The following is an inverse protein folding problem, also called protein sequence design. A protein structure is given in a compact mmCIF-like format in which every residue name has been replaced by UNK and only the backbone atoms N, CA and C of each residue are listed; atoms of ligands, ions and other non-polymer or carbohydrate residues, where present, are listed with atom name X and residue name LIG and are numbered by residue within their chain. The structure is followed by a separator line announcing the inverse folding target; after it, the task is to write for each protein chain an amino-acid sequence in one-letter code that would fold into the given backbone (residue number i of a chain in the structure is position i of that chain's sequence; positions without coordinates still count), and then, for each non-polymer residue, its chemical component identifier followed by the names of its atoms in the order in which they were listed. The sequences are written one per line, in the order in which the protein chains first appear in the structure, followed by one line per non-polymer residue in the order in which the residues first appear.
data_IF_502385370298
#
_entry.id   IF_502385370298
#
_cell.length_a   1.000
_cell.length_b   1.000
_cell.length_c   1.000
_cell.angle_alpha   90.00
_cell.angle_beta   90.00
_cell.angle_gamma   90.00
#
_symmetry.space_group_name_H-M   'P 1'
#
loop_
_entity.id
_entity.type
_entity.pdbx_description
1 polymer ?
#
# COMPACT_ATOMS: atom_id res chain seq x y z
N UNK A 1 5.01 -13.86 -20.98
CA UNK A 1 4.60 -12.48 -20.02
C UNK A 1 5.02 -13.09 -18.52
N UNK A 2 4.68 -12.46 -17.35
CA UNK A 2 4.51 -11.99 -16.15
C UNK A 2 3.99 -10.52 -15.91
N UNK A 3 2.79 -10.69 -14.99
CA UNK A 3 2.72 -9.43 -14.12
C UNK A 3 2.97 -9.65 -12.99
N UNK A 4 3.66 -8.42 -12.02
CA UNK A 4 4.50 -8.34 -10.82
C UNK A 4 3.57 -7.03 -10.42
N UNK A 5 3.20 -7.63 -8.54
CA UNK A 5 2.42 -6.44 -8.20
C UNK A 5 2.68 -6.19 -7.39
N UNK A 6 3.53 -4.94 -6.59
CA UNK A 6 3.59 -4.38 -5.18
C UNK A 6 3.15 -3.47 -4.74
N UNK A 7 3.07 -3.48 -3.38
CA UNK A 7 2.08 -1.79 -2.80
C UNK A 7 2.03 -2.23 -1.33
N UNK A 8 1.19 -1.10 -0.45
CA UNK A 8 0.68 -1.49 0.75
C UNK A 8 -0.45 -2.14 0.91
N UNK A 9 -1.81 -1.85 2.14
CA UNK A 9 -2.77 -2.73 2.24
C UNK A 9 -4.01 -2.41 1.16
N UNK A 10 -3.54 -1.51 0.67
CA UNK A 10 -4.93 -1.31 -0.44
C UNK A 10 -4.12 -2.20 -1.83
N UNK A 11 -3.31 -2.40 -2.39
CA UNK A 11 -2.45 -3.68 -3.40
C UNK A 11 -2.84 -4.57 -2.60
N UNK A 12 -2.40 -5.05 -1.57
CA UNK A 12 -2.86 -6.31 -0.62
C UNK A 12 -4.01 -7.21 -0.52
N UNK A 13 -5.31 -5.71 -0.75
CA UNK A 13 -6.70 -6.68 -0.73
C UNK A 13 -6.64 -5.98 1.16
N UNK A 14 -6.19 -5.61 1.92
CA UNK A 14 -6.23 -5.61 3.56
C UNK A 14 -7.87 -5.21 3.53
N UNK A 15 -8.17 -6.09 5.21
CA UNK A 15 -9.72 -5.88 5.50
C UNK A 15 -10.55 -6.81 4.04
N UNK A 16 -10.89 -7.30 3.05
CA UNK A 16 -11.07 -8.28 2.21
C UNK A 16 -11.82 -9.44 3.03
N UNK A 17 -10.67 -10.15 3.86
CA UNK A 17 -11.51 -11.44 4.49
C UNK A 17 -11.93 -11.18 6.03
N UNK A 18 -12.29 -9.61 6.46
CA UNK A 18 -12.63 -9.63 7.53
C UNK A 18 -14.31 -9.83 7.90
N UNK A 19 -14.45 -9.74 6.99
CA UNK A 19 -16.42 -11.02 7.11
C UNK A 19 -16.41 -11.94 7.82
N UNK A 20 -15.76 -12.52 7.83
CA UNK A 20 -15.72 -13.92 8.51
C UNK A 20 -15.14 -13.59 10.19
N UNK A 21 -15.26 -12.27 10.52
CA UNK A 21 -15.10 -11.87 12.42
C UNK A 21 -16.44 -11.67 12.48
N UNK A 22 -16.67 -12.10 13.96
CA UNK A 22 -17.81 -11.85 14.67
C UNK A 22 -18.37 -10.27 14.49
N UNK A 23 -19.41 -10.08 14.33
CA UNK A 23 -20.03 -8.79 14.57
C UNK A 23 -19.29 -7.38 13.73
N UNK A 24 -18.67 -8.26 12.49
CA UNK A 24 -17.93 -7.53 11.31
C UNK A 24 -19.22 -6.33 10.84
N UNK A 25 -18.99 -5.27 10.48
CA UNK A 25 -20.40 -4.09 10.13
C UNK A 25 -20.82 -4.04 8.68
N UNK A 26 -19.87 -5.18 8.09
CA UNK A 26 -19.97 -5.22 6.54
C UNK A 26 -19.57 -4.00 5.71
N UNK A 27 -19.90 -3.50 4.55
CA UNK A 27 -19.63 -2.59 3.38
C UNK A 27 -20.03 -1.54 4.00
N UNK A 28 -19.99 -0.17 3.82
CA UNK A 28 -20.05 0.99 3.97
C UNK A 28 -20.68 1.22 3.13
N UNK A 29 -21.82 1.82 2.73
CA UNK A 29 -22.28 3.00 1.60
C UNK A 29 -21.56 4.15 1.49
N UNK A 30 -21.09 4.64 0.46
CA UNK A 30 -20.85 5.28 0.07
C UNK A 30 -21.37 6.93 -0.07
N UNK A 31 -20.87 8.23 0.28
CA UNK A 31 -19.39 8.86 -0.37
C UNK A 31 -18.47 8.68 0.38
N UNK A 32 -16.86 7.80 -0.12
CA UNK A 32 -15.94 8.38 0.69
C UNK A 32 -15.38 9.85 0.98
N UNK A 33 -15.08 9.80 2.29
CA UNK A 33 -14.92 11.27 3.36
C UNK A 33 -13.49 11.31 2.74
N UNK A 34 -12.71 11.80 1.99
CA UNK A 34 -11.61 11.57 2.27
C UNK A 34 -10.68 12.38 3.36
N UNK A 35 -11.82 13.20 4.55
CA UNK A 35 -11.38 13.76 5.90
C UNK A 35 -10.61 12.94 6.43
N UNK A 36 -9.16 13.38 6.63
CA UNK A 36 -8.33 12.39 7.95
C UNK A 36 -8.86 12.36 9.26
N UNK A 37 -9.58 10.96 10.03
CA UNK A 37 -9.78 11.14 11.10
C UNK A 37 -11.23 10.64 11.18
N UNK A 38 -12.03 11.11 10.01
CA UNK A 38 -13.49 10.43 9.91
C UNK A 38 -13.63 8.45 9.75
N UNK A 39 -13.88 8.38 10.89
CA UNK A 39 -14.14 6.65 10.78
C UNK A 39 -15.57 6.22 10.68
N UNK A 40 -16.27 5.57 10.16
CA UNK A 40 -17.79 5.38 10.25
C UNK A 40 -18.16 5.27 11.86
N UNK A 41 -19.31 5.69 12.06
CA UNK A 41 -19.60 5.46 13.50
C UNK A 41 -19.93 4.06 13.56
N UNK A 42 -20.02 3.80 13.12
CA UNK A 42 -20.58 2.25 13.11
C UNK A 42 -19.09 1.15 13.64
N UNK A 43 -18.32 1.73 12.71
CA UNK A 43 -16.50 0.92 12.84
C UNK A 43 -15.98 1.43 14.13
N UNK A 44 -16.37 2.81 14.62
CA UNK A 44 -15.77 2.85 15.79
C UNK A 44 -16.58 2.38 16.87
N UNK A 45 -17.98 2.34 17.06
CA UNK A 45 -18.74 1.78 17.62
C UNK A 45 -17.93 0.05 17.95
N UNK A 46 -17.55 -0.34 16.94
CA UNK A 46 -17.18 -1.99 17.03
C UNK A 46 -15.60 -2.49 17.34
N UNK A 47 -15.29 -1.23 16.66
CA UNK A 47 -13.65 -1.20 17.04
C UNK A 47 -13.69 -1.04 18.75
N UNK A 48 -14.24 -0.10 19.45
CA UNK A 48 -14.05 0.38 20.62
C UNK A 48 -15.16 -0.84 21.41
N UNK A 49 -15.72 -1.48 20.88
CA UNK A 49 -16.84 -3.14 21.84
C UNK A 49 -15.47 -4.29 21.27
N UNK A 50 -14.53 -3.92 20.63
CA UNK A 50 -14.07 -5.43 20.23
C UNK A 50 -12.36 -5.59 20.78
N UNK A 51 -12.16 -4.05 20.47
CA UNK A 51 -10.51 -3.87 20.79
C UNK A 51 -10.42 -3.07 22.85
N UNK A 52 -11.29 -2.06 23.19
CA UNK A 52 -11.37 -1.90 24.49
C UNK A 52 -12.10 -2.41 25.59
N UNK A 53 -12.86 -2.84 24.81
CA UNK A 53 -13.71 -3.61 26.55
C UNK A 53 -13.09 -5.12 26.38
N UNK A 54 -13.12 -5.90 25.73
CA UNK A 54 -12.79 -7.83 25.57
C UNK A 54 -11.58 -8.19 24.73
N UNK A 55 -11.09 -7.07 23.62
CA UNK A 55 -10.25 -7.57 22.82
C UNK A 55 -10.19 -9.01 22.01
N UNK A 56 -11.37 -9.05 21.91
CA UNK A 56 -12.15 -10.71 21.72
C UNK A 56 -11.87 -10.85 20.25
N UNK A 57 -12.12 -9.57 19.41
CA UNK A 57 -12.11 -9.42 17.80
C UNK A 57 -10.69 -9.12 17.34
N UNK A 58 -9.60 -8.63 17.97
CA UNK A 58 -8.63 -9.30 17.96
C UNK A 58 -7.49 -10.21 18.44
N UNK A 59 -8.23 -11.09 19.39
CA UNK A 59 -7.96 -12.35 19.13
C UNK A 59 -8.58 -13.45 18.39
N UNK A 60 -9.93 -13.62 18.01
CA UNK A 60 -10.57 -13.90 16.96
C UNK A 60 -9.47 -13.83 15.16
N UNK A 61 -9.38 -12.18 15.60
CA UNK A 61 -8.27 -11.89 14.24
C UNK A 61 -7.30 -12.46 14.06
N UNK A 62 -6.44 -13.25 15.35
CA UNK A 62 -5.27 -13.30 15.25
C UNK A 62 -5.32 -15.26 15.30
N UNK A 63 -6.36 -15.35 15.74
CA UNK A 63 -6.85 -17.10 15.67
C UNK A 63 -6.42 -16.87 14.04
N UNK A 64 -7.70 -16.20 13.73
CA UNK A 64 -8.15 -16.36 11.75
C UNK A 64 -7.20 -16.11 10.92
N UNK A 65 -5.93 -15.01 11.56
CA UNK A 65 -4.93 -14.49 10.77
C UNK A 65 -4.74 -15.04 9.11
N UNK A 66 -4.26 -16.86 9.00
CA UNK A 66 -4.33 -17.67 7.87
C UNK A 66 -5.33 -17.21 7.15
N UNK A 67 -6.70 -17.14 7.32
CA UNK A 67 -7.54 -17.93 6.70
C UNK A 67 -7.90 -16.02 6.11
N UNK A 68 -7.99 -15.12 7.06
CA UNK A 68 -8.10 -13.38 6.85
C UNK A 68 -7.24 -12.99 5.61
N UNK A 69 -5.91 -13.46 5.75
CA UNK A 69 -5.11 -13.22 4.53
C UNK A 69 -5.27 -13.73 3.37
N UNK A 70 -5.46 -15.32 3.81
CA UNK A 70 -6.05 -16.16 2.13
C UNK A 70 -7.06 -14.82 1.81
N UNK A 71 -7.91 -14.89 2.76
CA UNK A 71 -9.01 -14.32 1.77
C UNK A 71 -8.95 -12.79 0.97
N UNK A 72 -8.12 -11.68 1.53
CA UNK A 72 -7.72 -10.61 1.30
C UNK A 72 -6.79 -10.36 0.14
N UNK A 73 -6.25 -11.84 0.18
CA UNK A 73 -5.23 -12.29 -1.33
C UNK A 73 -5.62 -12.81 -2.45
N UNK A 74 -6.78 -13.54 -2.23
CA UNK A 74 -7.94 -13.99 -3.15
C UNK A 74 -8.73 -13.25 -3.79
N UNK A 75 -8.98 -12.03 -2.65
CA UNK A 75 -10.22 -10.92 -3.10
C UNK A 75 -9.63 -9.74 -3.96
N UNK A 76 -8.30 -9.51 -3.55
CA UNK A 76 -7.36 -8.44 -4.05
C UNK A 76 -7.17 -8.51 -5.57
N UNK A 77 -6.50 -7.57 -6.27
CA UNK A 77 -7.05 -7.20 -7.42
C UNK A 77 -5.79 -7.76 -8.12
N UNK A 78 -4.90 -8.04 -7.84
CA UNK A 78 -3.87 -9.08 -8.73
C UNK A 78 -4.48 -10.56 -8.75
N UNK A 79 -5.09 -10.73 -7.90
CA UNK A 79 -5.50 -12.74 -8.31
C UNK A 79 -6.59 -12.36 -9.07
N UNK A 80 -7.49 -11.36 -9.39
CA UNK A 80 -8.56 -11.19 -10.12
C UNK A 80 -7.79 -10.62 -11.46
N UNK A 81 -7.03 -10.39 -11.91
CA UNK A 81 -6.16 -9.61 -13.00
C UNK A 81 -5.60 -11.29 -13.31
N UNK A 82 -4.92 -11.52 -12.38
CA UNK A 82 -4.39 -13.18 -12.93
C UNK A 82 -5.21 -14.07 -13.68
N UNK A 83 -6.31 -14.46 -12.83
CA UNK A 83 -8.01 -15.28 -13.26
C UNK A 83 -8.36 -14.42 -14.63
N UNK A 84 -8.39 -13.05 -15.02
CA UNK A 84 -9.13 -12.32 -16.36
C UNK A 84 -8.11 -12.29 -16.78
N UNK A 85 -6.74 -12.38 -17.24
CA UNK A 85 -5.79 -12.38 -18.15
C UNK A 85 -5.41 -13.44 -18.84
N UNK A 86 -5.47 -14.78 -17.73
CA UNK A 86 -4.69 -15.92 -17.43
C UNK A 86 -3.62 -16.03 -17.86
N UNK A 87 -2.64 -15.20 -17.17
CA UNK A 87 -1.15 -14.89 -17.15
C UNK A 87 -1.03 -14.86 -15.72
N UNK A 88 0.22 -15.36 -15.28
CA UNK A 88 0.98 -15.55 -13.84
C UNK A 88 1.02 -14.24 -13.08
N UNK A 89 0.10 -13.72 -11.89
CA UNK A 89 0.42 -12.52 -11.57
C UNK A 89 1.39 -13.05 -10.18
N UNK A 90 2.33 -12.02 -9.42
CA UNK A 90 3.02 -12.17 -8.30
C UNK A 90 2.75 -11.25 -7.65
N UNK A 91 2.07 -11.10 -6.41
CA UNK A 91 1.76 -10.21 -5.73
C UNK A 91 2.38 -10.54 -4.21
N UNK A 92 3.25 -9.80 -4.29
CA UNK A 92 4.36 -9.27 -3.45
C UNK A 92 3.88 -8.11 -1.98
N UNK A 93 2.57 -7.30 -2.42
CA UNK A 93 2.11 -6.24 -1.67
C UNK A 93 1.79 -6.71 0.02
N UNK A 94 2.09 -5.99 0.78
CA UNK A 94 1.87 -5.95 2.01
C UNK A 94 1.26 -4.76 2.77
N UNK A 95 0.32 -4.67 3.96
CA UNK A 95 -0.42 -4.20 4.57
C UNK A 95 1.14 -3.19 5.62
N UNK A 96 0.46 -2.12 5.64
CA UNK A 96 2.03 -1.33 6.37
C UNK A 96 2.81 -1.35 5.71
N UNK A 97 3.08 -0.96 4.38
CA UNK A 97 4.71 -0.83 4.08
C UNK A 97 5.02 0.79 3.22
N UNK A 98 5.99 0.84 3.59
CA UNK A 98 6.77 2.82 3.12
C UNK A 98 6.75 2.40 1.94
N UNK A 99 7.43 3.42 1.29
CA UNK A 99 7.39 3.43 -0.58
C UNK A 99 8.80 2.88 -0.49
N UNK A 100 9.71 3.09 0.23
CA UNK A 100 11.58 2.80 0.23
C UNK A 100 11.03 1.40 0.46
N UNK A 101 10.08 0.39 1.21
CA UNK A 101 10.11 -0.77 1.16
C UNK A 101 9.63 -1.70 0.07
N UNK A 102 8.67 -1.09 -0.75
CA UNK A 102 7.87 -1.19 -2.17
C UNK A 102 9.01 -1.35 -3.20
N UNK A 103 9.74 -0.19 -3.14
CA UNK A 103 10.95 -0.24 -3.96
C UNK A 103 12.00 -0.98 -3.71
N UNK A 104 12.63 -0.74 -2.55
CA UNK A 104 13.71 -1.95 -2.33
C UNK A 104 13.05 -3.27 -2.83
N UNK A 105 12.24 -4.11 -2.33
CA UNK A 105 11.40 -5.52 -2.85
C UNK A 105 11.30 -5.77 -4.10
N UNK A 106 10.88 -4.62 -4.79
CA UNK A 106 10.44 -4.49 -5.92
C UNK A 106 11.47 -4.59 -6.70
N UNK A 107 12.53 -3.92 -6.65
CA UNK A 107 13.95 -3.77 -7.25
C UNK A 107 14.78 -5.48 -7.26
N UNK A 108 14.59 -5.88 -5.90
CA UNK A 108 15.14 -7.59 -5.33
C UNK A 108 14.23 -8.30 -6.53
N UNK A 109 13.27 -8.43 -6.41
CA UNK A 109 12.39 -9.79 -7.05
C UNK A 109 12.55 -9.33 -8.58
N UNK A 110 12.29 -8.03 -9.25
CA UNK A 110 12.46 -7.72 -10.43
C UNK A 110 13.73 -8.72 -10.74
N UNK A 111 14.96 -8.01 -10.10
CA UNK A 111 16.53 -8.47 -11.00
C UNK A 111 15.86 -10.13 -10.76
N UNK A 112 15.65 -10.48 -10.11
CA UNK A 112 15.67 -12.12 -9.72
C UNK A 112 14.41 -12.80 -11.06
N UNK A 113 13.51 -12.14 -11.45
CA UNK A 113 12.51 -12.45 -12.37
C UNK A 113 13.10 -12.09 -14.09
N UNK A 114 13.73 -11.33 -13.86
CA UNK A 114 14.77 -10.73 -15.37
C UNK A 114 15.49 -12.16 -15.88
N UNK A 115 15.96 -12.60 -15.16
CA UNK A 115 16.97 -13.91 -15.23
C UNK A 115 16.19 -15.03 -15.85
N UNK A 116 14.66 -15.22 -15.76
CA UNK A 116 13.85 -15.77 -16.27
C UNK A 116 12.65 -15.30 -16.71
N UNK A 117 12.43 -14.43 -17.30
CA UNK A 117 11.92 -14.20 -17.74
C UNK A 117 11.91 -12.37 -18.41
N UNK A 118 11.90 -12.35 -20.10
CA UNK A 118 11.95 -11.47 -20.61
C UNK A 118 10.83 -10.41 -20.57
N UNK A 119 9.41 -11.15 -20.87
CA UNK A 119 8.11 -9.64 -20.85
C UNK A 119 7.53 -9.79 -19.37
N UNK A 120 7.96 -8.49 -18.76
CA UNK A 120 7.60 -8.14 -17.44
C UNK A 120 7.00 -7.13 -17.38
N UNK A 121 5.83 -6.94 -17.01
CA UNK A 121 4.84 -5.95 -16.51
C UNK A 121 4.61 -5.64 -14.91
N UNK A 122 5.10 -4.77 -14.38
CA UNK A 122 5.40 -4.26 -13.14
C UNK A 122 4.31 -3.49 -12.63
N UNK A 123 3.53 -3.64 -11.90
CA UNK A 123 2.09 -2.74 -11.29
C UNK A 123 2.17 -2.14 -9.88
N UNK A 124 2.79 -0.87 -10.01
CA UNK A 124 3.58 -0.61 -8.34
C UNK A 124 2.45 0.22 -7.84
N UNK A 125 1.72 0.37 -6.43
CA UNK A 125 0.95 0.74 -5.64
C UNK A 125 1.83 1.96 -5.26
N UNK A 126 1.16 3.22 -4.91
CA UNK A 126 2.07 3.91 -3.99
C UNK A 126 1.70 3.75 -2.67
N UNK A 127 2.23 4.49 -1.59
CA UNK A 127 1.41 4.81 0.07
C UNK A 127 1.91 5.69 0.66
N UNK A 128 1.04 6.31 2.07
CA UNK A 128 1.32 7.14 2.47
C UNK A 128 3.23 7.75 2.84
N UNK A 129 2.76 9.04 2.30
CA UNK A 129 4.06 9.50 2.21
C UNK A 129 5.24 9.32 3.32
N UNK A 130 4.17 9.69 4.57
CA UNK A 130 4.58 9.72 6.20
C UNK A 130 5.82 8.23 6.58
N UNK A 131 5.57 7.52 5.64
CA UNK A 131 6.00 5.87 6.36
C UNK A 131 7.37 6.37 5.62
N UNK A 132 8.32 5.51 6.33
CA UNK A 132 9.63 5.11 6.43
C UNK A 132 10.14 3.73 6.56
N UNK A 133 10.86 3.22 5.60
CA UNK A 133 11.83 2.18 6.36
C UNK A 133 13.18 2.23 6.98
N UNK A 134 13.26 1.64 7.76
CA UNK A 134 14.67 1.93 9.09
C UNK A 134 15.43 0.56 9.23
N UNK A 135 16.60 0.51 9.07
CA UNK A 135 17.31 -0.56 9.39
C UNK A 135 17.44 -1.21 10.93
N UNK A 136 17.36 -1.94 11.72
CA UNK A 136 17.15 -2.36 12.95
C UNK A 136 17.48 -3.86 13.35
N UNK A 137 18.80 -3.84 14.08
CA UNK A 137 19.53 -5.03 14.35
C UNK A 137 18.66 -6.09 15.02
N UNK A 138 17.44 -5.87 15.59
CA UNK A 138 16.69 -6.81 16.39
C UNK A 138 15.12 -6.47 15.95
N UNK A 139 14.57 -6.45 15.08
CA UNK A 139 12.92 -6.58 14.71
C UNK A 139 12.89 -7.81 14.01
N UNK A 140 11.75 -8.17 14.96
CA UNK A 140 10.87 -9.48 14.12
C UNK A 140 10.07 -9.29 13.68
N UNK A 141 9.91 -9.09 12.16
CA UNK A 141 8.36 -8.93 11.23
C UNK A 141 7.80 -10.81 11.11
N UNK A 142 6.35 -10.49 11.66
CA UNK A 142 5.82 -11.54 11.43
C UNK A 142 5.07 -11.38 9.99
N UNK A 143 5.39 -12.72 9.43
CA UNK A 143 4.90 -12.90 7.85
C UNK A 143 4.45 -14.50 8.00
N UNK A 144 2.95 -14.38 7.53
CA UNK A 144 2.43 -15.46 7.46
C UNK A 144 2.08 -16.30 8.70
N UNK A 145 2.20 -15.85 10.00
CA UNK A 145 2.01 -16.57 11.24
C UNK A 145 3.55 -16.97 11.24
N UNK A 146 4.52 -16.98 10.51
CA UNK A 146 6.32 -17.51 10.74
C UNK A 146 6.71 -15.86 11.53
N UNK A 147 7.64 -15.70 12.42
CA UNK A 147 8.33 -14.87 13.04
C UNK A 147 9.39 -14.91 12.23
N UNK A 148 9.96 -14.13 11.50
CA UNK A 148 10.68 -14.27 10.45
C UNK A 148 11.90 -12.62 11.35
N UNK A 149 13.05 -13.05 11.35
CA UNK A 149 14.15 -11.69 11.74
C UNK A 149 14.02 -10.94 10.64
N UNK A 150 13.91 -9.49 11.29
CA UNK A 150 14.12 -8.80 10.01
C UNK A 150 15.36 -7.69 10.18
N UNK A 151 16.29 -7.05 9.09
CA UNK A 151 16.64 -5.82 9.38
C UNK A 151 16.30 -4.64 9.12
N UNK A 152 15.06 -4.72 9.09
CA UNK A 152 14.14 -3.39 8.29
C UNK A 152 12.84 -3.07 9.24
N UNK A 153 12.88 -2.28 9.51
CA UNK A 153 11.22 -1.71 10.35
C UNK A 153 10.77 -0.89 9.29
N UNK A 154 9.58 -0.97 8.51
CA UNK A 154 8.32 0.43 8.31
C UNK A 154 8.18 1.20 9.93
N UNK A 155 8.46 2.17 9.65
CA UNK A 155 7.91 3.44 10.57
C UNK A 155 6.99 4.44 9.92
N UNK A 156 6.10 4.95 10.64
CA UNK A 156 5.40 5.72 10.82
C UNK A 156 5.23 6.71 11.93
N UNK A 157 5.00 8.09 11.36
CA UNK A 157 4.61 9.14 12.44
C UNK A 157 3.51 8.82 13.70
N UNK A 158 2.80 8.07 13.23
CA UNK A 158 1.52 8.07 13.61
C UNK A 158 1.04 6.38 14.86
N UNK A 159 2.40 5.30 14.57
CA UNK A 159 2.10 4.00 15.04
C UNK A 159 3.45 3.69 15.83
N UNK A 160 3.19 3.49 16.99
CA UNK A 160 3.97 2.74 17.82
C UNK A 160 3.81 0.86 18.47
N UNK A 161 4.97 0.62 18.29
CA UNK A 161 4.41 -0.91 18.87
C UNK A 161 5.33 -0.92 20.08
N UNK A 162 3.83 -1.92 20.31
CA UNK A 162 4.17 -2.49 22.29
C UNK A 162 5.96 -3.07 22.97
N UNK A 163 6.50 -3.23 21.41
CA UNK A 163 7.82 -3.81 21.36
C UNK A 163 8.98 -3.34 20.86
N UNK A 164 8.29 -1.85 20.34
CA UNK A 164 10.01 -0.76 20.12
C UNK A 164 11.10 -0.22 20.82
N UNK A 165 11.79 -0.63 20.59
CA UNK A 165 13.30 0.03 21.82
C UNK A 165 13.38 0.96 21.97
N UNK A 166 13.53 2.02 22.47
CA UNK A 166 13.77 2.95 23.11
C UNK A 166 14.73 3.72 22.33
N UNK A 167 15.61 3.36 20.97
CA UNK A 167 16.28 3.85 20.31
C UNK A 167 15.33 3.86 18.75
N UNK A 168 14.14 3.29 18.64
CA UNK A 168 13.79 3.14 17.70
C UNK A 168 12.18 4.17 18.03
N UNK A 169 12.35 4.65 19.49
CA UNK A 169 11.14 5.59 20.05
C UNK A 169 11.37 6.89 20.17
N UNK A 170 12.69 6.92 20.36
CA UNK A 170 13.80 8.04 19.64
C UNK A 170 13.38 8.43 18.58
N UNK A 171 13.58 7.95 17.69
CA UNK A 171 13.68 7.71 16.24
C UNK A 171 12.49 8.46 15.78
N UNK A 172 11.52 7.93 15.81
CA UNK A 172 9.63 7.97 15.86
C UNK A 172 9.27 9.52 16.49
N UNK A 173 10.07 9.84 17.28
CA UNK A 173 9.98 11.19 18.33
C UNK A 173 10.89 12.23 17.52
N UNK A 174 11.67 11.87 16.57
CA UNK A 174 12.91 12.55 15.73
C UNK A 174 12.08 12.80 14.21
N UNK A 175 11.47 11.81 14.35
CA UNK A 175 10.33 11.86 12.74
C UNK A 175 9.01 12.89 13.19
N UNK A 176 8.53 12.54 14.02
CA UNK A 176 7.51 13.57 14.50
C UNK A 176 7.72 15.00 14.50
N UNK A 177 8.86 15.04 15.29
CA UNK A 177 9.17 16.64 15.43
C UNK A 177 9.90 17.00 14.28
N UNK A 178 10.89 16.40 13.69
CA UNK A 178 11.57 17.17 12.66
C UNK A 178 11.36 16.93 11.66
N UNK A 179 10.51 15.38 10.84
CA UNK A 179 10.24 15.69 9.91
C UNK A 179 9.48 16.28 9.12
N UNK A 180 9.32 17.11 8.28
CA UNK A 180 8.42 18.09 7.33
C UNK A 180 7.88 17.55 5.85
N UNK A 181 6.93 17.51 5.59
CA UNK A 181 6.62 17.59 4.15
C UNK A 181 7.20 17.43 3.16
N UNK A 182 8.04 18.22 2.84
CA UNK A 182 8.95 18.16 2.06
C UNK A 182 9.86 16.88 2.20
N UNK A 183 10.63 16.63 3.27
CA UNK A 183 11.17 15.09 3.48
C UNK A 183 10.63 14.15 2.72
N UNK A 184 9.44 14.00 3.30
CA UNK A 184 8.66 12.66 2.87
C UNK A 184 8.07 12.94 0.98
N UNK A 185 8.27 13.83 0.24
CA UNK A 185 7.99 13.89 -0.97
C UNK A 185 9.46 13.82 -1.39
N UNK A 186 10.24 14.59 -0.93
CA UNK A 186 11.60 14.43 -1.98
C UNK A 186 12.49 12.58 -1.88
N UNK A 187 12.13 12.17 -0.61
CA UNK A 187 11.90 10.69 -0.47
C UNK A 187 11.03 9.38 -1.70
N UNK A 188 10.18 10.55 -1.54
CA UNK A 188 8.81 9.20 -2.17
C UNK A 188 9.45 9.55 -3.60
N UNK A 189 9.83 10.96 -4.25
CA UNK A 189 10.39 11.13 -5.24
C UNK A 189 11.35 10.02 -6.25
N UNK A 190 12.65 10.73 -5.04
CA UNK A 190 13.56 9.94 -5.02
C UNK A 190 13.51 8.42 -5.26
N UNK A 191 12.48 7.61 -4.81
CA UNK A 191 12.29 6.32 -4.45
C UNK A 191 11.07 5.92 -6.58
N UNK A 192 10.72 6.73 -6.53
CA UNK A 192 10.13 7.31 -8.12
C UNK A 192 11.01 6.79 -8.90
N UNK A 193 11.55 7.80 -9.02
CA UNK A 193 13.00 7.56 -10.00
C UNK A 193 13.77 6.62 -10.18
N UNK A 194 14.06 6.25 -8.91
CA UNK A 194 14.78 4.89 -8.65
C UNK A 194 14.41 3.78 -9.47
N UNK A 195 13.20 3.61 -9.18
CA UNK A 195 12.52 2.16 -10.06
C UNK A 195 11.79 2.40 -10.89
N UNK A 196 11.56 3.80 -11.72
CA UNK A 196 11.48 3.77 -13.00
C UNK A 196 12.97 3.88 -13.77
N UNK A 197 13.99 4.29 -13.37
CA UNK A 197 14.87 3.59 -13.94
C UNK A 197 15.56 2.19 -14.30
N UNK A 198 15.29 1.90 -12.93
CA UNK A 198 15.73 0.35 -12.95
C UNK A 198 14.84 -0.28 -13.83
N UNK A 199 13.40 -0.02 -13.95
CA UNK A 199 12.65 -0.45 -14.97
C UNK A 199 12.85 -0.29 -16.88
N UNK A 200 12.93 0.72 -17.00
CA UNK A 200 13.65 1.54 -18.07
C UNK A 200 14.82 0.86 -18.09
N UNK A 201 16.20 0.44 -17.78
CA UNK A 201 17.22 0.00 -17.46
C UNK A 201 16.83 -1.94 -18.19
N UNK A 202 15.99 -2.48 -17.18
CA UNK A 202 15.64 -3.65 -17.35
C UNK A 202 14.95 -4.15 -18.38
N UNK A 203 14.33 -3.47 -19.18
CA UNK A 203 13.15 -2.92 -19.91
C UNK A 203 12.04 -3.80 -19.82
N UNK A 204 11.60 -3.39 -18.39
CA UNK A 204 10.29 -4.14 -17.73
C UNK A 204 9.43 -2.76 -17.97
N UNK A 205 7.85 -2.86 -18.13
CA UNK A 205 6.78 -1.99 -18.02
C UNK A 205 6.15 -2.34 -17.03
N UNK A 206 6.63 -0.63 -16.61
CA UNK A 206 5.85 -0.18 -15.54
C UNK A 206 4.76 0.81 -15.33
N UNK A 207 3.83 -0.11 -14.55
CA UNK A 207 2.44 1.26 -14.19
C UNK A 207 2.51 1.18 -13.14
N UNK A 208 1.75 2.74 -12.70
CA UNK A 208 1.86 3.31 -11.13
C UNK A 208 0.38 3.30 -11.06
N UNK A 209 -0.17 2.73 -9.91
CA UNK A 209 -1.45 2.95 -9.08
C UNK A 209 -1.25 4.05 -8.44
N UNK A 210 -2.59 4.90 -8.24
CA UNK A 210 -2.77 5.75 -6.46
C UNK A 210 -3.62 4.48 -5.91
N UNK A 211 -3.26 4.44 -4.77
CA UNK A 211 -4.02 4.16 -4.04
C UNK A 211 -4.88 4.47 -2.93
N UNK A 212 -3.97 5.46 -1.99
CA UNK A 212 -4.69 6.34 -1.54
C UNK A 212 -4.55 7.98 -1.61
N UNK A 213 -3.65 8.30 -2.35
CA UNK A 213 -3.51 9.90 -2.95
C UNK A 213 -2.59 10.44 -4.34
N UNK A 214 -3.32 10.83 -4.46
CA UNK A 214 -2.72 11.38 -6.45
C UNK A 214 -1.60 12.58 -5.57
N UNK A 215 -0.19 11.56 -5.51
CA UNK A 215 1.03 12.41 -4.86
C UNK A 215 1.51 13.35 -5.99
N UNK A 216 0.83 13.39 -7.39
CA UNK A 216 1.25 14.53 -8.36
C UNK A 216 0.36 15.87 -8.44
N UNK A 217 -0.30 16.04 -7.52
CA UNK A 217 -0.95 16.82 -7.25
C UNK A 217 -0.97 18.31 -6.24
N UNK A 218 0.25 17.88 -5.98
CA UNK A 218 0.70 18.96 -5.00
C UNK A 218 0.98 20.35 -5.74
N UNK A 219 0.66 21.41 -4.60
CA UNK A 219 1.05 22.89 -4.90
C UNK A 219 1.94 23.23 -4.06
N UNK A 220 2.98 22.87 -4.92
CA UNK A 220 4.86 22.70 -4.87
C UNK A 220 5.09 24.45 -4.41
N UNK A 221 4.48 25.48 -4.97
CA UNK A 221 4.86 26.66 -4.93
C UNK A 221 4.21 27.13 -3.74
N UNK A 222 2.92 26.89 -3.01
CA UNK A 222 2.28 27.45 -1.69
C UNK A 222 2.92 26.65 -0.81
N UNK A 223 3.64 25.40 -0.92
CA UNK A 223 4.00 24.94 0.36
C UNK A 223 5.50 24.46 0.77
N UNK A 224 6.02 24.93 -0.95
CA UNK A 224 7.73 24.70 -0.63
C UNK A 224 8.51 26.03 -1.46
N UNK A 225 8.07 27.15 -1.57
CA UNK A 225 8.40 28.35 -2.19
C UNK A 225 10.53 28.07 -2.63
N UNK A 226 10.80 27.44 -1.51
CA UNK A 226 13.01 27.09 -1.92
C UNK A 226 12.93 25.94 -2.08
N UNK A 227 12.33 25.20 -2.49
CA UNK A 227 12.45 23.58 -2.69
C UNK A 227 12.69 23.33 -4.39
N UNK A 228 13.77 24.00 -4.94
CA UNK A 228 14.34 23.75 -5.95
C UNK A 228 14.23 22.11 -6.62
N UNK A 229 15.30 21.86 -6.16
CA UNK A 229 15.56 20.46 -6.07
C UNK A 229 14.37 19.10 -5.87
N UNK A 230 13.30 19.74 -5.61
CA UNK A 230 12.27 18.51 -5.10
C UNK A 230 11.17 19.37 -6.68
N UNK A 231 10.87 20.29 -7.22
CA UNK A 231 10.61 20.40 -8.76
C UNK A 231 11.50 19.65 -9.59
N UNK A 232 12.43 19.61 -9.34
CA UNK A 232 13.81 18.70 -10.68
C UNK A 232 13.20 17.46 -9.93
N UNK A 233 13.20 17.14 -9.09
CA UNK A 233 13.10 15.54 -8.87
C UNK A 233 11.28 15.08 -9.42
N UNK A 234 10.80 16.03 -9.24
CA UNK A 234 9.07 15.73 -9.96
C UNK A 234 8.93 16.11 -11.43
N UNK A 235 9.85 16.68 -11.85
CA UNK A 235 9.95 17.12 -13.74
C UNK A 235 10.56 15.83 -13.99
N UNK A 236 11.79 15.39 -13.06
CA UNK A 236 12.37 14.26 -13.78
C UNK A 236 11.47 12.90 -13.70
N UNK A 237 10.81 12.74 -12.53
CA UNK A 237 10.29 11.28 -12.53
C UNK A 237 9.11 11.17 -13.37
N UNK A 238 8.19 12.56 -13.87
CA UNK A 238 7.11 12.47 -15.12
C UNK A 238 6.29 11.75 -14.71
N UNK A 239 5.60 11.28 -12.95
CA UNK A 239 5.16 10.55 -12.51
C UNK A 239 3.35 10.09 -13.17
N UNK A 240 3.26 9.43 -13.50
CA UNK A 240 1.84 9.17 -14.27
C UNK A 240 1.04 7.85 -13.66
N UNK A 241 -0.50 8.35 -13.03
CA UNK A 241 -0.71 6.85 -12.23
C UNK A 241 -1.66 6.39 -13.28
N UNK A 242 -1.48 4.95 -13.74
CA UNK A 242 -2.00 4.53 -14.67
C UNK A 242 -3.81 4.57 -14.46
N UNK A 243 -3.93 4.14 -12.97
CA UNK A 243 -5.18 3.70 -12.60
C UNK A 243 -5.40 4.53 -10.79
N UNK A 244 -6.29 5.63 -10.85
CA UNK A 244 -6.50 5.87 -9.53
C UNK A 244 -7.50 5.11 -8.16
N UNK A 245 -7.42 4.04 -7.96
CA UNK A 245 -8.37 3.93 -6.97
C UNK A 245 -9.46 4.60 -6.17
N UNK A 246 -9.21 5.49 -5.43
CA UNK A 246 -9.73 6.70 -5.11
C UNK A 246 -10.71 7.22 -6.14
N UNK A 247 -10.51 7.12 -7.21
CA UNK A 247 -11.54 8.10 -8.51
C UNK A 247 -12.25 6.79 -8.60
N UNK A 248 -12.07 5.63 -8.95
CA UNK A 248 -12.62 4.25 -9.44
C UNK A 248 -13.58 4.10 -7.68
N UNK A 249 -13.13 4.50 -6.86
CA UNK A 249 -14.34 4.19 -5.58
C UNK A 249 -15.48 5.00 -5.78
N UNK A 250 -14.92 6.81 -6.02
CA UNK A 250 -16.08 7.57 -6.34
C UNK A 250 -16.95 7.74 -7.07
N UNK A 251 -16.28 6.81 -8.50
CA UNK A 251 -17.42 6.68 -9.86
C UNK A 251 -18.27 5.73 -9.12
N UNK A 252 -18.06 4.51 -8.65
CA UNK A 252 -19.16 3.34 -8.85
C UNK A 252 -19.93 4.09 -7.43
N UNK A 253 -19.97 4.56 -6.48
CA UNK A 253 -20.53 5.35 -5.94
C UNK A 253 -21.21 4.66 -4.97
N UNK A 254 -21.03 3.22 -4.31
CA UNK A 254 -21.72 2.19 -3.71
C UNK A 254 -20.73 1.37 -3.16
N UNK A 255 -21.09 0.76 -2.13
CA UNK A 255 -20.23 -0.34 -1.09
C UNK A 255 -18.96 -0.63 -1.32
N UNK A 256 -18.31 0.68 -1.55
CA UNK A 256 -16.84 0.93 -2.46
C UNK A 256 -15.93 0.79 -1.00
N UNK A 257 -16.18 1.22 0.33
CA UNK A 257 -15.32 0.95 1.49
C UNK A 257 -15.48 -0.02 2.14
N UNK A 258 -14.81 -0.57 2.84
CA UNK A 258 -14.80 -0.87 4.02
C UNK A 258 -14.32 -0.49 5.61
N UNK A 259 -15.22 -0.97 6.40
CA UNK A 259 -15.21 -0.18 7.88
C UNK A 259 -13.66 0.42 8.10
N UNK A 260 -13.11 -0.04 7.93
CA UNK A 260 -11.82 0.83 8.39
C UNK A 260 -11.00 1.80 7.09
N UNK A 261 -11.95 1.75 6.43
CA UNK A 261 -11.20 2.77 5.29
C UNK A 261 -10.49 2.16 4.17
N UNK A 262 -10.20 1.00 3.96
CA UNK A 262 -9.88 0.12 2.60
C UNK A 262 -11.01 -0.08 1.59
N UNK A 263 -10.27 0.10 0.47
CA UNK A 263 -10.97 -0.28 -0.61
C UNK A 263 -12.27 -1.79 -0.39
N UNK A 264 -13.29 -1.60 -1.07
CA UNK A 264 -14.11 -3.17 -0.88
C UNK A 264 -13.48 -3.73 -2.36
N UNK A 265 -14.63 -4.73 -2.49
CA UNK A 265 -13.92 -5.93 -3.56
C UNK A 265 -14.02 -5.37 -4.75
N UNK A 266 -15.36 -4.76 -4.88
CA UNK A 266 -15.73 -4.14 -5.84
C UNK A 266 -14.91 -3.27 -6.87
N UNK A 267 -14.06 -2.53 -5.84
CA UNK A 267 -12.83 -1.58 -6.16
C UNK A 267 -11.68 -2.19 -6.44
N UNK A 268 -11.81 -3.04 -6.50
CA UNK A 268 -10.91 -4.72 -6.85
C UNK A 268 -10.65 -5.05 -8.04
N UNK A 269 -12.40 -5.20 -7.95
CA UNK A 269 -13.00 -6.05 -9.59
C UNK A 269 -12.20 -4.84 -10.51
N UNK A 270 -12.84 -3.92 -10.25
CA UNK A 270 -12.64 -2.55 -11.27
C UNK A 270 -11.22 -2.36 -11.88
N UNK A 271 -10.67 -2.26 -10.63
CA UNK A 271 -8.35 -1.96 -10.85
C UNK A 271 -8.53 -3.17 -11.77
N UNK A 272 -8.95 -5.01 -11.57
CA UNK A 272 -8.47 -5.57 -12.05
C UNK A 272 -9.33 -5.78 -13.74
N UNK A 273 -10.17 -5.20 -14.16
CA UNK A 273 -10.47 -4.78 -15.51
C UNK A 273 -10.03 -3.62 -16.28
N UNK A 274 -9.80 -2.82 -15.66
CA UNK A 274 -8.69 -1.48 -16.12
C UNK A 274 -7.09 -2.14 -16.63
N UNK A 275 -6.52 -2.90 -15.52
CA UNK A 275 -5.35 -3.10 -16.39
C UNK A 275 -5.29 -3.86 -16.78
N UNK A 276 -6.20 -5.03 -17.14
CA UNK A 276 -6.21 -5.88 -18.69
C UNK A 276 -6.25 -4.98 -19.58
N UNK A 277 -6.90 -4.16 -19.94
CA UNK A 277 -7.07 -3.36 -21.13
C UNK A 277 -5.76 -2.33 -21.15
N UNK A 278 -5.28 -1.99 -20.45
CA UNK A 278 -3.62 -1.11 -20.54
C UNK A 278 -2.63 -2.27 -21.00
N UNK A 279 -2.80 -3.65 -19.65
CA UNK A 279 -1.42 -4.52 -19.86
C UNK A 279 -1.73 -4.79 -21.81
N UNK A 280 -3.12 -5.28 -22.20
CA UNK A 280 -3.31 -5.60 -23.59
C UNK A 280 -2.75 -4.94 -24.29
N UNK A 281 -2.00 -3.25 -24.24
CA UNK A 281 -1.83 -2.30 -25.00
C UNK A 281 -0.21 -2.01 -24.77
N UNK A 282 0.41 -2.82 -23.72
CA UNK A 282 1.67 -2.82 -24.27
C UNK A 282 2.47 -3.80 -24.57
#
# INVERSE_FOLDING_TARGET
MIVYCNGDSFVAGSELGDDILPEYPGLLDFPWDPTPGKTHKNFEEWYIKSHKENNHIGIERFKNQRVITKLDFERAFPNKLEKLIGIRVINHSRPGTSMDKIVRTSMSDLMTLTKTHSNIVAVIGNTGLARSEVACAKHIEIQHNQVIPSVWRCISSTYRLPHDTDELNCLLDYKLIYEKNYHHYVNFYKNVILLQDFCKLKNIKLLWLATIEDHTKINIEKEFIEAQDLKNFIEYADLKYTINMSNIASDIRSQTICPSGHFSEIVHDEVAKQLVAKIQQL
#
